data_IF_994567202445
#
_entry.id   IF_994567202445
#
_cell.length_a   1.000
_cell.length_b   1.000
_cell.length_c   1.000
_cell.angle_alpha   90.00
_cell.angle_beta   90.00
_cell.angle_gamma   90.00
#
_symmetry.space_group_name_H-M   'P 1'
#
loop_
_entity.id
_entity.type
_entity.pdbx_description
1 polymer ?
#
# COMPACT_ATOMS: atom_id res chain seq x y z
N UNK A 1 -1.09 -12.11 4.75
CA UNK A 1 -1.28 -11.65 3.50
C UNK A 1 -1.82 -10.25 3.48
N UNK A 2 -0.86 -9.27 2.57
CA UNK A 2 -1.37 -7.73 2.71
C UNK A 2 -2.41 -7.01 1.65
N UNK A 3 -3.35 -6.59 1.94
CA UNK A 3 -4.46 -6.28 1.00
C UNK A 3 -4.42 -4.67 0.88
N UNK A 4 -3.92 -3.92 0.27
CA UNK A 4 -4.13 -2.75 -0.22
C UNK A 4 -5.46 -2.44 -0.93
N UNK A 5 -6.25 -1.93 -0.61
CA UNK A 5 -7.40 -1.33 -1.07
C UNK A 5 -7.62 0.45 -1.37
N UNK A 6 -7.36 0.94 -2.73
CA UNK A 6 -8.00 2.17 -2.92
C UNK A 6 -8.93 3.04 -2.77
N UNK A 7 -9.68 4.00 -2.14
CA UNK A 7 -10.82 4.50 -2.20
C UNK A 7 -10.92 5.47 -2.82
N UNK A 8 -11.40 5.58 -4.42
CA UNK A 8 -11.33 6.90 -5.25
C UNK A 8 -12.65 7.96 -5.30
N UNK A 9 -12.82 8.57 -4.30
CA UNK A 9 -13.94 9.81 -4.53
C UNK A 9 -13.48 10.69 -5.32
N UNK A 10 -14.26 11.00 -6.69
CA UNK A 10 -13.90 12.01 -7.32
C UNK A 10 -15.34 12.98 -7.54
N UNK A 11 -15.12 14.18 -6.92
CA UNK A 11 -16.13 15.10 -7.15
C UNK A 11 -16.83 15.63 -8.45
N UNK A 12 -17.40 15.74 -8.83
CA UNK A 12 -18.62 16.73 -9.67
C UNK A 12 -19.67 16.10 -10.32
N UNK A 13 -20.66 16.88 -9.40
CA UNK A 13 -22.21 16.34 -9.73
C UNK A 13 -22.55 17.12 -10.92
N UNK A 14 -23.38 17.02 -11.85
CA UNK A 14 -24.39 17.71 -12.48
C UNK A 14 -25.60 16.33 -13.38
N UNK A 15 -27.15 16.90 -13.51
CA UNK A 15 -27.65 16.26 -13.54
C UNK A 15 -28.90 16.51 -14.49
N UNK A 16 -28.56 15.06 -15.34
CA UNK A 16 -29.45 14.37 -16.57
C UNK A 16 -29.21 13.14 -15.92
N UNK A 17 -30.70 12.10 -16.22
CA UNK A 17 -30.99 10.97 -16.19
C UNK A 17 -30.27 10.49 -17.41
N UNK A 18 -29.24 9.57 -18.07
CA UNK A 18 -29.14 8.82 -18.66
C UNK A 18 -27.76 8.03 -17.88
N UNK A 19 -28.50 6.41 -18.20
CA UNK A 19 -27.55 5.18 -18.30
C UNK A 19 -26.09 5.64 -18.41
N UNK A 20 -25.03 6.27 -17.78
CA UNK A 20 -23.64 6.38 -18.04
C UNK A 20 -23.22 5.48 -18.06
N UNK A 21 -21.92 5.16 -18.96
CA UNK A 21 -20.96 3.79 -18.57
C UNK A 21 -20.42 3.93 -17.61
N UNK A 22 -20.69 2.66 -16.65
CA UNK A 22 -20.28 2.50 -15.47
C UNK A 22 -19.11 2.19 -15.39
N UNK A 23 -18.43 3.61 -15.23
CA UNK A 23 -16.57 3.52 -15.26
C UNK A 23 -15.95 2.49 -14.38
N UNK A 24 -14.99 1.70 -15.07
CA UNK A 24 -14.56 1.16 -14.28
C UNK A 24 -13.31 1.55 -13.99
N UNK A 25 -12.53 1.94 -12.60
CA UNK A 25 -11.21 1.93 -12.11
C UNK A 25 -10.24 1.14 -11.71
N UNK A 26 -9.11 1.29 -12.91
CA UNK A 26 -7.96 0.48 -12.97
C UNK A 26 -6.60 1.37 -12.62
N UNK A 27 -5.99 0.40 -11.36
CA UNK A 27 -4.99 0.73 -10.85
C UNK A 27 -3.93 0.70 -12.03
N UNK A 28 -3.02 1.83 -12.69
CA UNK A 28 -2.26 1.35 -13.25
C UNK A 28 -0.89 0.53 -13.07
N UNK A 29 -0.03 0.58 -14.51
CA UNK A 29 0.75 -0.55 -14.40
C UNK A 29 1.90 -0.04 -13.29
N UNK A 30 2.64 -0.72 -12.22
CA UNK A 30 3.98 0.11 -12.22
C UNK A 30 4.23 0.56 -10.90
N UNK A 31 2.75 0.55 -10.01
CA UNK A 31 2.45 0.25 -8.87
C UNK A 31 3.32 -0.69 -7.88
N UNK A 32 3.96 0.09 -6.27
CA UNK A 32 4.88 -0.94 -5.91
C UNK A 32 4.17 -0.41 -4.26
N UNK A 33 4.85 -1.88 -3.33
CA UNK A 33 4.95 -1.29 -1.81
C UNK A 33 6.60 -1.15 -1.12
N UNK A 34 6.60 -0.19 -0.51
CA UNK A 34 7.75 0.22 0.47
C UNK A 34 7.47 -0.10 1.98
N UNK A 35 8.34 -0.88 2.54
CA UNK A 35 8.21 -1.37 3.87
C UNK A 35 9.48 -0.45 4.33
N UNK A 36 8.96 0.40 5.64
CA UNK A 36 10.63 0.96 5.93
C UNK A 36 9.68 0.84 7.14
N UNK A 37 11.39 0.69 8.12
CA UNK A 37 11.21 0.91 9.97
C UNK A 37 12.09 2.67 10.13
N UNK A 38 10.99 3.25 10.94
CA UNK A 38 11.94 4.74 11.51
C UNK A 38 12.62 4.90 10.20
N UNK A 39 12.22 5.44 9.07
CA UNK A 39 12.77 5.70 7.43
C UNK A 39 13.95 4.76 7.07
N UNK A 40 14.31 3.93 7.54
CA UNK A 40 15.26 2.65 6.70
C UNK A 40 14.21 1.67 6.27
N UNK A 41 14.20 1.91 4.96
CA UNK A 41 14.14 0.94 3.66
C UNK A 41 14.49 -0.33 3.92
N UNK A 42 13.25 -0.99 4.58
CA UNK A 42 13.57 -2.66 4.80
C UNK A 42 13.21 -3.50 3.57
N UNK A 43 11.99 -3.51 2.67
CA UNK A 43 11.57 -4.27 1.63
C UNK A 43 11.04 -3.46 0.57
N UNK A 44 11.07 -3.65 -0.27
CA UNK A 44 9.82 -3.69 -1.80
C UNK A 44 9.23 -4.65 -2.47
N UNK A 45 8.07 -4.12 -2.91
CA UNK A 45 7.69 -5.64 -3.97
C UNK A 45 8.28 -5.70 -5.31
N UNK A 46 8.14 -6.64 -6.08
CA UNK A 46 8.13 -6.20 -7.43
C UNK A 46 6.85 -5.25 -7.79
N UNK A 47 7.18 -4.45 -8.80
CA UNK A 47 6.38 -3.57 -9.73
C UNK A 47 4.93 -4.29 -10.01
N UNK A 48 3.63 -3.95 -10.03
CA UNK A 48 2.29 -4.55 -10.72
C UNK A 48 2.55 -4.07 -12.49
N UNK A 49 2.31 -5.79 -12.44
CA UNK A 49 3.04 -6.61 -14.32
C UNK A 49 1.21 -6.40 -14.27
N UNK A 50 0.74 -6.13 -14.49
CA UNK A 50 -0.79 -6.31 -14.82
C UNK A 50 -1.66 -5.26 -14.36
N UNK A 51 -2.64 -4.41 -15.14
CA UNK A 51 -3.41 -3.63 -14.42
C UNK A 51 -4.64 -4.36 -13.63
N UNK A 52 -4.76 -3.86 -12.52
CA UNK A 52 -6.26 -3.90 -11.28
C UNK A 52 -6.96 -3.35 -11.39
N UNK A 53 -8.18 -3.84 -12.18
CA UNK A 53 -9.48 -3.15 -12.06
C UNK A 53 -9.92 -3.65 -11.78
N UNK A 54 -11.18 -2.78 -11.24
CA UNK A 54 -12.33 -2.57 -10.19
C UNK A 54 -13.72 -2.69 -11.13
N UNK A 55 -14.70 -3.57 -10.77
CA UNK A 55 -16.27 -3.50 -11.09
C UNK A 55 -16.77 -1.91 -10.58
N UNK A 56 -17.74 -1.67 -10.97
CA UNK A 56 -18.59 -0.76 -11.09
C UNK A 56 -18.72 -0.67 -9.55
N UNK A 57 -18.44 0.23 -8.55
CA UNK A 57 -18.85 0.32 -7.16
C UNK A 57 -18.26 -0.61 -6.39
N UNK A 58 -17.30 -1.59 -7.02
CA UNK A 58 -16.46 -2.85 -6.75
C UNK A 58 -14.40 -2.01 -5.74
N UNK A 59 -14.48 -2.99 -4.78
CA UNK A 59 -13.02 -2.93 -4.93
C UNK A 59 -12.04 -3.91 -5.06
N UNK A 60 -11.25 -4.00 -5.22
CA UNK A 60 -10.78 -5.51 -5.67
C UNK A 60 -9.19 -5.81 -4.96
N UNK A 61 -9.50 -6.59 -3.93
CA UNK A 61 -7.92 -6.61 -2.89
C UNK A 61 -6.66 -7.76 -3.67
N UNK A 62 -5.93 -6.53 -3.68
CA UNK A 62 -4.63 -7.43 -4.34
C UNK A 62 -3.17 -7.62 -3.39
N UNK A 63 -2.68 -8.94 -3.44
CA UNK A 63 -1.76 -9.14 -2.71
C UNK A 63 -0.28 -8.59 -3.49
N UNK A 64 0.25 -7.74 -2.17
CA UNK A 64 1.51 -7.37 -2.73
C UNK A 64 2.46 -8.64 -1.95
N UNK A 65 3.91 -8.84 -2.51
CA UNK A 65 5.09 -9.41 -1.25
C UNK A 65 6.08 -8.39 -1.92
N UNK A 66 6.55 -8.01 -0.54
CA UNK A 66 8.03 -6.96 -0.38
C UNK A 66 8.75 -7.95 0.47
N UNK A 67 9.76 -7.91 -0.21
CA UNK A 67 10.71 -8.67 0.27
C UNK A 67 12.38 -7.95 -0.15
N UNK A 68 12.90 -7.88 1.83
CA UNK A 68 14.45 -7.37 1.49
C UNK A 68 15.87 -8.11 1.10
N UNK A 69 16.33 -7.62 0.01
CA UNK A 69 17.55 -7.74 0.01
C UNK A 69 18.63 -7.00 0.09
N UNK A 70 19.90 -7.85 0.81
CA UNK A 70 20.76 -7.05 0.77
C UNK A 70 20.71 -5.77 1.91
N UNK A 71 19.77 -5.86 3.40
CA UNK A 71 19.34 -4.60 3.87
C UNK A 71 20.44 -4.34 5.00
N UNK A 72 20.84 -2.76 4.67
CA UNK A 72 21.67 -2.43 5.49
C UNK A 72 21.04 -1.45 6.62
N UNK A 73 20.91 -2.24 8.06
CA UNK A 73 19.99 -1.72 9.18
C UNK A 73 21.33 -1.09 9.75
N UNK A 74 21.63 0.36 10.27
CA UNK A 74 22.16 0.62 11.41
C UNK A 74 22.08 0.34 12.77
N UNK A 75 23.41 -0.64 13.56
CA UNK A 75 23.21 -1.64 15.00
C UNK A 75 22.07 -1.11 15.23
N UNK A 76 22.20 0.02 16.13
CA UNK A 76 21.82 1.50 17.00
C UNK A 76 19.79 0.80 16.57
N UNK A 77 19.45 1.06 15.46
CA UNK A 77 18.57 0.58 14.75
C UNK A 77 17.69 -0.75 14.84
N UNK A 78 18.69 -1.77 14.36
CA UNK A 78 18.72 -3.15 14.55
C UNK A 78 18.34 -3.72 16.19
N UNK A 79 19.00 -3.18 16.74
CA UNK A 79 18.58 -3.11 18.20
C UNK A 79 17.42 -2.99 18.88
N UNK A 80 16.95 -1.69 18.50
CA UNK A 80 15.62 -1.18 18.67
C UNK A 80 14.93 -2.07 17.61
N UNK A 81 14.55 -2.21 16.69
CA UNK A 81 14.23 -2.81 16.30
C UNK A 81 13.61 -4.22 16.67
N UNK A 82 14.73 -4.81 17.25
CA UNK A 82 14.86 -5.95 18.40
C UNK A 82 14.05 -5.58 19.63
N UNK A 83 14.20 -5.03 20.03
CA UNK A 83 13.53 -4.65 21.38
C UNK A 83 11.51 -4.59 21.26
N UNK A 84 11.84 -3.45 19.36
CA UNK A 84 10.15 -3.86 19.72
C UNK A 84 9.62 -4.96 18.75
N UNK A 85 10.16 -5.75 18.19
CA UNK A 85 10.09 -7.44 18.04
C UNK A 85 9.81 -7.81 19.51
N UNK A 86 10.54 -8.10 20.37
CA UNK A 86 10.32 -8.38 22.04
C UNK A 86 9.15 -8.36 22.56
N UNK A 87 9.09 -6.77 22.58
CA UNK A 87 7.58 -6.17 23.11
C UNK A 87 6.33 -5.76 22.13
N UNK A 88 6.68 -6.66 21.18
CA UNK A 88 5.31 -7.42 20.42
C UNK A 88 4.64 -5.76 19.34
N UNK A 89 5.50 -4.46 19.55
CA UNK A 89 5.23 -3.36 19.33
C UNK A 89 5.49 -2.61 17.79
N UNK A 90 6.71 -3.68 17.26
CA UNK A 90 6.71 -3.29 15.76
C UNK A 90 6.51 -2.76 14.98
N UNK A 91 6.53 -0.84 14.71
CA UNK A 91 5.48 -0.35 13.82
C UNK A 91 6.32 -0.37 12.75
N UNK A 92 5.77 -0.81 11.71
CA UNK A 92 6.35 -0.49 9.71
C UNK A 92 5.44 0.47 9.04
N UNK A 93 6.10 1.46 8.94
CA UNK A 93 5.61 2.40 7.80
C UNK A 93 5.60 1.28 5.80
N UNK A 94 4.51 1.59 5.72
CA UNK A 94 3.89 1.03 4.84
C UNK A 94 3.62 2.09 3.64
N UNK A 95 4.35 2.39 2.39
CA UNK A 95 3.74 3.06 1.64
C UNK A 95 3.28 2.74 0.30
N UNK A 96 2.51 2.49 -0.53
CA UNK A 96 2.03 2.19 -2.11
C UNK A 96 2.58 4.07 -2.77
N UNK A 97 3.87 3.28 -3.83
CA UNK A 97 4.53 3.94 -4.69
C UNK A 97 3.22 4.00 -6.40
N UNK A 98 2.68 5.47 -6.92
CA UNK A 98 2.05 5.32 -8.07
C UNK A 98 3.03 5.42 -8.97
N UNK A 99 2.77 4.35 -10.49
CA UNK A 99 3.42 4.55 -11.53
C UNK A 99 3.76 6.23 -11.75
N UNK A 100 4.98 6.04 -12.66
CA UNK A 100 6.07 7.14 -13.56
C UNK A 100 4.75 7.73 -14.55
N UNK A 101 4.59 8.64 -15.06
CA UNK A 101 4.96 10.33 -14.01
C UNK A 101 4.28 10.11 -13.23
N UNK A 102 3.29 10.09 -12.97
CA UNK A 102 2.22 10.31 -11.88
C UNK A 102 2.59 9.77 -10.73
N UNK A 103 3.99 9.97 -10.13
CA UNK A 103 4.50 9.40 -8.98
C UNK A 103 3.44 10.12 -7.41
N UNK A 104 2.80 9.33 -7.32
CA UNK A 104 2.08 9.48 -5.69
C UNK A 104 2.08 8.68 -5.08
N UNK A 105 2.41 8.96 -3.70
CA UNK A 105 2.82 7.82 -2.44
C UNK A 105 1.46 7.82 -1.45
N UNK A 106 1.06 6.77 -1.12
CA UNK A 106 -0.09 6.95 -0.06
C UNK A 106 0.52 6.05 0.93
N UNK A 107 0.20 6.79 2.08
CA UNK A 107 0.97 6.17 3.32
C UNK A 107 -0.71 5.39 3.82
N UNK A 108 -0.13 3.89 4.22
CA UNK A 108 -1.13 3.21 4.69
C UNK A 108 -0.91 2.63 6.18
N UNK A 109 -0.15 3.78 6.74
CA UNK A 109 -0.19 3.65 8.27
C UNK A 109 0.76 2.68 8.62
N UNK A 110 0.98 2.71 10.31
CA UNK A 110 1.77 1.67 10.87
C UNK A 110 1.14 0.53 10.78
N UNK A 111 2.24 -0.52 10.27
CA UNK A 111 1.52 -2.21 10.52
C UNK A 111 2.37 -2.80 11.33
N UNK A 112 1.58 -3.76 11.90
CA UNK A 112 2.49 -4.52 12.96
C UNK A 112 2.67 -5.98 12.73
N UNK A 113 3.76 -6.77 12.63
CA UNK A 113 4.20 -7.95 12.70
C UNK A 113 3.17 -9.17 13.27
N UNK A 114 2.53 -9.61 12.44
CA UNK A 114 1.10 -11.00 12.89
C UNK A 114 0.12 -10.13 12.76
N UNK A 115 -0.13 -9.03 12.29
CA UNK A 115 -1.47 -8.59 12.68
C UNK A 115 -2.53 -8.26 11.17
N UNK A 116 -2.56 -9.57 11.09
CA UNK A 116 -3.61 -9.67 9.79
C UNK A 116 -4.85 -8.87 9.43
N UNK A 117 -5.19 -8.30 10.34
CA UNK A 117 -6.63 -7.52 10.20
C UNK A 117 -5.71 -5.53 10.38
N UNK A 118 -4.76 -5.28 10.41
CA UNK A 118 -4.22 -4.28 10.12
C UNK A 118 -3.97 -4.22 8.68
N UNK A 119 -3.17 -5.23 8.45
CA UNK A 119 -3.25 -5.82 6.61
C UNK A 119 -4.61 -5.53 5.74
N UNK A 120 -5.26 -5.07 6.19
CA UNK A 120 -7.07 -4.79 5.97
C UNK A 120 -7.06 -3.53 5.83
N UNK A 121 -6.46 -2.59 6.25
CA UNK A 121 -6.80 -0.88 6.79
C UNK A 121 -6.85 -0.39 5.10
N UNK A 122 -7.91 0.20 4.80
CA UNK A 122 -7.11 1.48 3.31
C UNK A 122 -6.17 2.06 3.59
N UNK A 123 -5.13 2.46 2.82
CA UNK A 123 -4.47 3.31 2.31
C UNK A 123 -4.98 4.43 2.10
N UNK A 124 -4.57 5.77 2.93
CA UNK A 124 -5.42 6.98 3.09
C UNK A 124 -4.58 8.12 2.59
N UNK A 125 -5.06 8.94 1.75
CA UNK A 125 -4.47 10.37 1.37
C UNK A 125 -4.29 11.25 3.12
#
# INVERSE_FOLDING_TARGET
>A
RPHCVQSSTSPSASPHGDTGPIAHACADLGMYVEVSYRDVLLATSSTLMQQICAGPRGAVKHPFVARGAGVVIPGQLLDSLAMDMLSGAPEFDVKLHGPSPRKFVWPCGPRMVGDADALRAECGM
#
